data_IF_908037137371
#
_entry.id   IF_908037137371
#
_cell.length_a   1.000
_cell.length_b   1.000
_cell.length_c   1.000
_cell.angle_alpha   90.00
_cell.angle_beta   90.00
_cell.angle_gamma   90.00
#
_symmetry.space_group_name_H-M   'P 1'
#
loop_
_entity.id
_entity.type
_entity.pdbx_description
1 polymer ?
#
# COMPACT_ATOMS: atom_id res chain seq x y z
N UNK A 1 -9.21 55.06 3.05
CA UNK A 1 -8.78 53.91 4.11
C UNK A 1 -8.70 52.41 3.71
N UNK A 2 -7.78 52.08 3.85
CA UNK A 2 -7.83 50.33 2.99
C UNK A 2 -7.05 49.79 4.49
N UNK A 3 -7.79 48.95 5.14
CA UNK A 3 -7.83 48.20 6.38
C UNK A 3 -6.81 46.80 5.71
N UNK A 4 -5.42 46.99 5.92
CA UNK A 4 -4.53 46.32 5.88
C UNK A 4 -4.73 45.18 6.93
N UNK A 5 -5.57 43.77 6.49
CA UNK A 5 -5.16 42.82 7.05
C UNK A 5 -4.29 42.11 7.45
N UNK A 6 -4.09 42.53 8.60
CA UNK A 6 -2.89 41.05 9.49
C UNK A 6 -2.93 39.72 9.16
N UNK A 7 -2.21 39.49 8.28
CA UNK A 7 -2.00 37.89 8.03
C UNK A 7 -1.36 37.66 9.78
N UNK A 8 -1.84 36.58 10.31
CA UNK A 8 -1.46 36.56 11.50
C UNK A 8 -0.10 36.27 11.40
N UNK A 9 1.04 35.47 12.11
CA UNK A 9 2.24 35.13 11.66
C UNK A 9 2.58 33.96 11.91
N UNK A 10 2.45 33.07 11.21
CA UNK A 10 2.58 31.67 11.47
C UNK A 10 3.73 31.35 11.80
N UNK A 11 3.73 31.12 13.60
CA UNK A 11 5.76 31.28 14.67
C UNK A 11 4.94 29.82 15.17
N UNK A 12 3.72 28.67 14.89
CA UNK A 12 3.87 27.59 15.66
C UNK A 12 5.39 26.73 15.16
N UNK A 13 5.02 26.30 16.30
CA UNK A 13 6.15 25.10 16.60
C UNK A 13 5.05 23.60 15.47
N UNK A 14 5.96 23.15 14.40
CA UNK A 14 5.35 22.12 13.75
C UNK A 14 5.11 21.02 15.15
N UNK A 15 3.90 20.17 15.14
CA UNK A 15 3.70 18.69 15.75
C UNK A 15 2.57 18.18 15.11
N UNK A 16 3.03 16.45 15.35
CA UNK A 16 2.25 15.55 14.56
C UNK A 16 0.85 15.52 15.53
N UNK A 17 -0.50 15.97 14.89
CA UNK A 17 -1.64 16.18 15.88
C UNK A 17 -2.03 14.98 16.26
N UNK A 18 -2.51 13.83 15.06
CA UNK A 18 -2.90 12.79 15.02
C UNK A 18 -2.31 11.69 13.76
N UNK A 19 -2.92 10.73 14.05
CA UNK A 19 -2.40 9.60 13.30
C UNK A 19 -3.84 9.20 12.68
N UNK A 20 -4.12 8.36 11.49
CA UNK A 20 -4.73 7.54 10.99
C UNK A 20 -4.11 6.69 10.29
N UNK A 21 -4.73 5.41 10.44
CA UNK A 21 -4.67 3.82 9.81
C UNK A 21 -5.58 3.04 8.78
N UNK A 22 -5.08 2.59 8.18
CA UNK A 22 -6.32 1.38 7.10
C UNK A 22 -5.36 0.53 7.39
N UNK A 23 -5.90 -0.71 7.55
CA UNK A 23 -5.54 -1.95 7.62
C UNK A 23 -5.98 -3.14 6.79
N UNK A 24 -5.87 -3.31 5.43
CA UNK A 24 -6.82 -4.34 4.68
C UNK A 24 -6.87 -5.47 5.79
N UNK A 25 -8.50 -5.96 5.23
CA UNK A 25 -8.95 -7.12 5.65
C UNK A 25 -8.76 -8.03 6.02
N UNK A 26 -8.06 -9.13 4.52
CA UNK A 26 -7.48 -9.78 4.33
C UNK A 26 -5.55 -9.79 5.51
N UNK A 27 -5.35 -11.07 4.98
CA UNK A 27 -4.64 -11.59 6.00
C UNK A 27 -3.94 -12.62 5.11
N UNK A 28 -2.59 -12.76 5.33
CA UNK A 28 -1.82 -13.90 4.55
C UNK A 28 -0.64 -14.54 5.76
N UNK A 29 -0.77 -16.04 6.18
CA UNK A 29 0.08 -16.22 7.03
C UNK A 29 1.19 -16.60 6.36
N UNK A 30 2.08 -17.04 7.55
CA UNK A 30 3.78 -17.69 7.03
C UNK A 30 3.50 -18.79 6.21
N UNK A 31 2.47 -19.71 6.76
CA UNK A 31 2.23 -20.79 6.43
C UNK A 31 1.26 -21.28 4.95
N UNK A 32 -0.06 -20.10 4.85
CA UNK A 32 -0.19 -20.05 3.12
C UNK A 32 0.46 -19.66 2.48
N UNK A 33 1.60 -18.81 2.52
CA UNK A 33 2.24 -18.06 1.98
C UNK A 33 3.58 -19.06 1.40
N UNK A 34 4.04 -19.31 2.40
CA UNK A 34 5.29 -21.28 2.35
C UNK A 34 4.42 -22.04 1.55
N UNK A 35 3.40 -22.27 1.58
CA UNK A 35 2.80 -23.54 1.23
C UNK A 35 2.27 -23.39 -0.49
N UNK A 36 2.34 -21.94 -1.20
CA UNK A 36 1.92 -21.55 -2.08
C UNK A 36 3.15 -21.97 -2.88
N UNK A 37 4.27 -20.91 -1.89
CA UNK A 37 5.44 -20.60 -3.10
C UNK A 37 5.97 -22.01 -3.00
N UNK A 38 6.22 -22.87 -2.44
CA UNK A 38 6.51 -24.22 -2.49
C UNK A 38 6.45 -25.43 -3.59
N UNK A 39 4.77 -25.00 -3.66
CA UNK A 39 3.96 -25.52 -4.41
C UNK A 39 4.27 -25.00 -5.51
N UNK A 40 4.48 -23.58 -6.25
CA UNK A 40 5.26 -23.38 -7.23
C UNK A 40 6.78 -23.69 -7.47
N UNK A 41 7.59 -23.81 -6.39
CA UNK A 41 8.81 -24.49 -6.92
C UNK A 41 8.85 -26.02 -6.76
N UNK A 42 7.73 -26.46 -6.96
CA UNK A 42 7.45 -27.84 -7.22
C UNK A 42 7.26 -28.31 -8.57
N UNK A 43 6.49 -27.55 -8.93
CA UNK A 43 5.80 -26.92 -9.86
C UNK A 43 6.83 -26.99 -11.22
N UNK A 44 7.94 -25.86 -10.78
CA UNK A 44 8.94 -24.91 -11.76
C UNK A 44 9.86 -26.04 -11.92
N UNK A 45 10.19 -26.90 -10.88
CA UNK A 45 11.25 -27.67 -10.67
C UNK A 45 11.02 -29.23 -11.47
N UNK A 46 9.89 -29.37 -11.40
CA UNK A 46 9.36 -30.72 -12.44
C UNK A 46 9.09 -29.89 -14.16
N UNK A 47 8.75 -28.72 -14.46
CA UNK A 47 8.65 -28.27 -15.14
C UNK A 47 9.89 -28.56 -16.23
N UNK A 48 11.39 -27.86 -15.25
CA UNK A 48 12.84 -28.14 -15.29
C UNK A 48 13.55 -29.08 -15.12
N UNK A 49 13.18 -30.23 -15.19
CA UNK A 49 14.02 -31.20 -14.61
C UNK A 49 14.97 -31.84 -15.75
N UNK A 50 14.61 -31.73 -16.81
CA UNK A 50 15.83 -32.21 -18.06
C UNK A 50 16.48 -30.65 -18.03
N UNK A 51 16.38 -29.67 -18.07
CA UNK A 51 17.34 -28.68 -17.76
C UNK A 51 18.29 -28.28 -16.33
N UNK A 52 17.88 -28.81 -15.19
CA UNK A 52 18.26 -29.26 -13.69
C UNK A 52 19.10 -30.10 -13.78
N UNK A 53 19.03 -31.62 -14.54
CA UNK A 53 19.85 -32.50 -14.64
C UNK A 53 21.19 -31.99 -15.78
N UNK A 54 20.70 -30.97 -16.49
CA UNK A 54 22.08 -30.50 -17.58
C UNK A 54 23.10 -29.58 -16.79
N UNK A 55 22.50 -29.29 -15.82
CA UNK A 55 23.23 -27.72 -15.06
C UNK A 55 22.69 -26.41 -15.82
N UNK A 56 21.71 -26.62 -16.27
CA UNK A 56 21.54 -25.01 -17.53
C UNK A 56 20.35 -24.33 -16.17
N UNK A 57 19.47 -24.61 -15.53
CA UNK A 57 19.06 -23.94 -14.62
C UNK A 57 19.64 -24.60 -13.29
N UNK A 58 19.65 -23.36 -12.06
CA UNK A 58 19.53 -23.93 -11.27
C UNK A 58 18.02 -24.77 -10.36
N UNK A 59 17.76 -25.83 -9.59
CA UNK A 59 16.73 -25.44 -9.03
C UNK A 59 16.04 -24.55 -8.18
N UNK A 60 15.15 -24.27 -7.82
CA UNK A 60 13.88 -23.24 -6.78
C UNK A 60 14.13 -23.97 -5.73
N UNK A 61 14.70 -23.55 -4.36
CA UNK A 61 15.07 -24.33 -3.49
C UNK A 61 13.34 -23.88 -2.62
N UNK A 62 12.88 -24.67 -1.64
CA UNK A 62 11.89 -24.43 -0.60
C UNK A 62 11.92 -23.50 0.21
N UNK A 63 11.02 -22.77 0.82
CA UNK A 63 10.60 -21.73 1.63
C UNK A 63 10.58 -22.66 2.94
N UNK A 64 10.08 -21.99 4.17
CA UNK A 64 9.88 -22.48 5.42
C UNK A 64 9.03 -21.27 6.45
N UNK A 65 8.41 -21.59 7.13
CA UNK A 65 7.85 -20.68 8.16
C UNK A 65 9.16 -20.02 9.03
N UNK A 66 9.69 -21.38 9.69
CA UNK A 66 10.94 -20.84 10.58
C UNK A 66 11.62 -20.07 10.11
N UNK A 67 12.41 -20.26 8.60
CA UNK A 67 13.16 -19.20 8.01
C UNK A 67 12.57 -17.62 7.80
N UNK A 68 11.72 -17.62 7.66
CA UNK A 68 10.95 -16.40 7.37
C UNK A 68 10.86 -15.75 8.81
N UNK A 69 10.36 -16.57 9.96
CA UNK A 69 10.38 -15.86 11.74
C UNK A 69 11.75 -15.61 11.10
N UNK A 70 12.60 -16.35 11.64
CA UNK A 70 14.43 -15.96 12.09
C UNK A 70 14.66 -14.85 11.31
N UNK A 71 14.54 -14.99 10.06
CA UNK A 71 15.54 -14.07 8.94
C UNK A 71 14.40 -12.39 9.58
N UNK A 72 13.23 -11.86 9.35
CA UNK A 72 12.59 -10.90 9.64
C UNK A 72 11.78 -10.72 10.74
N UNK A 73 11.66 -12.16 11.78
CA UNK A 73 10.07 -11.61 12.66
C UNK A 73 8.63 -11.37 12.08
N UNK A 74 8.56 -11.91 10.88
CA UNK A 74 7.53 -11.26 10.27
C UNK A 74 6.53 -12.80 10.54
N UNK A 75 5.04 -12.43 10.90
CA UNK A 75 4.64 -14.23 11.00
C UNK A 75 3.38 -13.77 9.86
N UNK A 76 2.68 -12.49 9.81
CA UNK A 76 1.90 -12.27 8.62
C UNK A 76 1.86 -10.98 7.98
N UNK A 77 1.36 -11.10 6.99
CA UNK A 77 1.55 -9.53 6.19
C UNK A 77 -0.10 -9.14 5.65
N UNK A 78 -1.11 -8.23 5.95
CA UNK A 78 -1.75 -7.95 5.46
C UNK A 78 -2.02 -7.52 3.92
N UNK A 79 -2.88 -7.62 3.12
CA UNK A 79 -3.03 -7.98 1.20
C UNK A 79 -4.13 -7.51 1.29
N UNK A 80 -4.45 -6.25 0.22
CA UNK A 80 -5.39 -5.90 -0.69
C UNK A 80 -6.12 -6.95 -1.55
N UNK A 81 -5.22 -8.09 -2.02
CA UNK A 81 -6.13 -9.48 -3.10
C UNK A 81 -5.24 -10.70 -2.48
N UNK A 82 -5.78 -11.43 -1.69
CA UNK A 82 -5.19 -12.53 -1.05
C UNK A 82 -4.96 -13.49 -2.07
N UNK A 83 -6.02 -14.34 -2.87
CA UNK A 83 -6.49 -15.29 -3.32
C UNK A 83 -5.71 -15.40 -4.91
N UNK A 84 -5.32 -14.80 -5.28
CA UNK A 84 -4.64 -14.77 -6.46
C UNK A 84 -2.93 -14.34 -5.92
N UNK A 85 -2.45 -14.00 -5.13
CA UNK A 85 -0.74 -13.78 -4.74
C UNK A 85 -1.01 -15.75 -3.87
N UNK A 86 -1.71 -16.05 -3.71
CA UNK A 86 -1.53 -17.38 -3.11
C UNK A 86 -1.78 -18.62 -3.93
N UNK A 87 -1.96 -17.92 -5.00
CA UNK A 87 -2.13 -18.89 -6.41
C UNK A 87 -0.67 -19.54 -6.90
N UNK A 88 -0.30 -20.62 -7.36
CA UNK A 88 0.78 -20.70 -7.82
C UNK A 88 1.15 -20.67 -9.09
N UNK A 89 0.08 -20.32 -9.35
CA UNK A 89 0.31 -20.31 -11.28
C UNK A 89 -0.24 -18.60 -11.29
N UNK A 90 -0.20 -17.90 -10.60
CA UNK A 90 -0.24 -16.57 -10.51
C UNK A 90 0.87 -15.64 -9.54
N UNK A 91 0.67 -16.12 -8.50
CA UNK A 91 2.08 -15.83 -7.47
C UNK A 91 2.38 -13.87 -7.57
N UNK A 92 0.90 -13.14 -7.51
CA UNK A 92 0.84 -11.46 -7.59
C UNK A 92 -0.53 -11.55 -7.31
N UNK A 93 -0.45 -9.91 -6.90
CA UNK A 93 -2.14 -9.63 -6.35
C UNK A 93 -2.61 -9.46 -7.94
N UNK A 94 -4.05 -9.80 -7.84
CA UNK A 94 -5.03 -9.11 -9.14
C UNK A 94 -6.17 -8.48 -9.03
N UNK A 95 -6.77 -7.59 -9.26
CA UNK A 95 -7.99 -6.67 -9.01
C UNK A 95 -8.23 -6.26 -10.23
N UNK A 96 -9.90 -5.62 -10.56
CA UNK A 96 -10.06 -4.93 -12.01
C UNK A 96 -9.56 -3.99 -11.85
N UNK A 97 -9.08 -2.82 -13.07
CA UNK A 97 -9.14 -1.56 -13.22
C UNK A 97 -10.42 -1.39 -13.22
N UNK A 98 -10.15 0.29 -12.59
CA UNK A 98 -11.11 1.13 -12.24
C UNK A 98 -11.47 2.23 -13.33
N UNK A 99 -12.49 2.91 -13.55
CA UNK A 99 -12.52 3.53 -14.63
C UNK A 99 -12.15 5.06 -13.62
N UNK A 100 -11.84 6.20 -14.62
CA UNK A 100 -11.66 7.16 -14.12
C UNK A 100 -11.91 8.04 -13.31
N UNK A 101 -13.47 7.74 -13.46
CA UNK A 101 -14.86 8.86 -12.37
C UNK A 101 -14.82 8.11 -11.25
N UNK A 102 -13.76 6.58 -10.97
CA UNK A 102 -13.67 5.81 -9.60
C UNK A 102 -12.48 6.41 -9.01
N UNK A 103 -12.80 6.39 -7.50
CA UNK A 103 -11.50 6.53 -6.42
C UNK A 103 -10.50 5.36 -7.11
N UNK A 104 -9.43 5.22 -7.42
CA UNK A 104 -8.15 4.85 -6.85
C UNK A 104 -8.14 4.02 -6.27
N UNK A 105 -7.12 2.51 -6.20
CA UNK A 105 -7.25 1.76 -4.76
C UNK A 105 -6.33 2.65 -3.80
N UNK A 106 -5.03 3.20 -4.12
CA UNK A 106 -3.92 3.97 -3.79
C UNK A 106 -4.99 5.17 -3.12
N UNK A 107 -5.65 6.12 -3.73
CA UNK A 107 -5.86 7.35 -3.26
C UNK A 107 -7.28 6.68 -2.07
N UNK A 108 -8.01 5.39 -2.42
CA UNK A 108 -9.15 5.35 -1.54
C UNK A 108 -8.48 4.84 -0.05
N UNK A 109 -7.26 3.66 -0.01
CA UNK A 109 -6.84 3.21 1.71
C UNK A 109 -5.68 5.17 2.16
N UNK A 110 -5.54 6.13 0.75
CA UNK A 110 -5.11 7.48 1.53
C UNK A 110 -6.03 7.81 2.00
N UNK A 111 -6.92 8.13 1.78
CA UNK A 111 -9.16 8.84 2.11
C UNK A 111 -9.10 8.09 3.35
N UNK A 112 -9.22 6.89 3.60
CA UNK A 112 -9.46 5.92 4.72
C UNK A 112 -8.60 6.16 6.12
N UNK A 113 -7.18 6.17 5.53
CA UNK A 113 -5.97 6.85 6.85
C UNK A 113 -6.19 8.14 6.92
N UNK A 114 -6.23 9.02 6.27
CA UNK A 114 -6.59 10.35 6.51
C UNK A 114 -7.93 10.97 7.35
N UNK A 115 -9.02 10.27 7.00
CA UNK A 115 -10.35 10.88 7.94
C UNK A 115 -10.17 10.16 9.37
N UNK A 116 -9.44 9.19 9.33
CA UNK A 116 -9.20 8.09 10.47
C UNK A 116 -8.21 9.70 11.51
N UNK A 117 -7.28 10.11 11.04
CA UNK A 117 -6.37 11.20 11.13
C UNK A 117 -7.36 12.22 11.24
N UNK A 118 -7.63 12.83 10.94
CA UNK A 118 -8.92 13.97 10.74
C UNK A 118 -9.45 13.91 12.19
N UNK A 119 -10.31 12.82 12.34
CA UNK A 119 -11.32 12.99 13.40
C UNK A 119 -10.95 12.51 15.15
N UNK A 120 -9.44 11.96 15.01
CA UNK A 120 -8.67 11.64 15.63
C UNK A 120 -7.87 13.35 16.47
N UNK A 121 -8.28 14.01 15.67
CA UNK A 121 -7.47 15.64 15.60
C UNK A 121 -8.85 16.43 15.70
N UNK A 122 -10.15 16.01 15.64
CA UNK A 122 -11.09 16.58 16.06
C UNK A 122 -11.38 17.71 14.95
N UNK A 123 -10.58 17.40 13.79
CA UNK A 123 -10.42 18.87 12.44
C UNK A 123 -11.24 18.77 11.29
N UNK A 124 -11.65 19.31 10.84
CA UNK A 124 -12.46 19.27 9.12
C UNK A 124 -11.23 18.82 8.34
N UNK A 125 -12.09 18.65 6.95
CA UNK A 125 -10.68 18.70 5.89
C UNK A 125 -10.43 19.76 5.51
N UNK A 126 -11.75 20.94 5.66
CA UNK A 126 -11.26 22.59 5.38
C UNK A 126 -10.16 23.27 6.17
N UNK A 127 -9.57 22.63 7.14
CA UNK A 127 -8.63 22.70 8.32
C UNK A 127 -7.08 22.52 7.46
N UNK A 128 -7.02 21.92 6.89
CA UNK A 128 -5.93 21.50 5.96
C UNK A 128 -5.70 22.11 4.64
N UNK A 129 -4.46 22.72 4.60
CA UNK A 129 -3.61 23.65 3.71
C UNK A 129 -2.96 22.67 2.45
N UNK A 130 -3.02 21.42 2.89
CA UNK A 130 -2.22 20.76 2.19
C UNK A 130 -2.06 19.49 2.29
N UNK A 131 -1.65 18.26 1.18
CA UNK A 131 -2.00 17.31 1.10
C UNK A 131 -0.31 16.65 0.77
N UNK A 132 0.23 15.74 1.13
CA UNK A 132 1.46 15.12 0.99
C UNK A 132 1.33 13.60 0.44
N UNK A 133 1.20 12.83 -0.60
CA UNK A 133 1.23 11.34 -0.39
C UNK A 133 2.70 11.34 -0.91
N UNK A 134 3.25 10.88 0.04
CA UNK A 134 4.69 10.36 0.88
C UNK A 134 4.73 8.43 1.09
N UNK A 135 4.97 7.92 -0.44
CA UNK A 135 5.15 6.68 -0.42
C UNK A 135 6.04 6.12 -1.55
N UNK A 136 6.39 4.86 -0.81
CA UNK A 136 7.79 4.25 -2.30
C UNK A 136 7.39 4.07 -3.57
N UNK A 137 5.98 4.19 -3.71
CA UNK A 137 5.23 3.44 -5.35
C UNK A 137 4.12 4.36 -5.84
N UNK A 138 3.82 4.99 -6.94
CA UNK A 138 2.87 6.34 -6.70
C UNK A 138 1.78 4.99 -7.80
N UNK A 139 0.53 4.94 -7.86
CA UNK A 139 -0.19 4.11 -8.18
C UNK A 139 -0.14 4.62 -10.83
N UNK A 140 0.28 6.15 -10.04
CA UNK A 140 -0.05 6.71 -11.52
C UNK A 140 1.05 7.75 -11.49
N UNK A 141 1.68 8.08 -12.56
CA UNK A 141 2.26 9.22 -12.66
C UNK A 141 1.56 10.90 -12.63
N UNK A 142 0.50 11.00 -13.31
CA UNK A 142 -0.26 11.87 -12.72
C UNK A 142 -1.77 11.41 -13.64
N UNK A 143 -2.59 12.34 -13.17
CA UNK A 143 -2.62 13.77 -12.20
C UNK A 143 -2.08 12.74 -10.69
N UNK A 144 -1.07 13.61 -10.19
CA UNK A 144 -0.67 13.33 -8.57
C UNK A 144 -2.09 12.63 -7.88
N UNK A 145 -1.48 11.44 -6.75
CA UNK A 145 -1.93 10.50 -5.94
C UNK A 145 -2.75 11.74 -4.93
N UNK A 146 -1.49 12.70 -4.19
CA UNK A 146 -1.86 13.67 -3.40
C UNK A 146 -3.82 14.23 -3.82
N UNK A 147 -3.34 14.72 -5.34
CA UNK A 147 -4.48 15.89 -5.64
C UNK A 147 -5.81 15.07 -5.73
N UNK A 148 -5.86 13.54 -5.93
CA UNK A 148 -6.72 12.55 -6.04
C UNK A 148 -7.59 12.78 -4.39
N UNK A 149 -6.60 12.62 -3.75
CA UNK A 149 -6.95 12.01 -2.45
C UNK A 149 -7.34 13.47 -1.68
N UNK A 150 -6.89 14.40 -1.90
CA UNK A 150 -7.15 16.16 -1.67
C UNK A 150 -8.65 16.44 -2.32
N UNK A 151 -9.28 15.72 -3.00
CA UNK A 151 -9.89 15.99 -4.18
C UNK A 151 -11.57 15.50 -3.29
N UNK A 152 -10.94 13.72 -3.18
CA UNK A 152 -12.02 13.27 -2.41
C UNK A 152 -12.51 13.30 -1.47
N UNK A 153 -11.17 13.98 -0.20
CA UNK A 153 -11.40 14.49 1.27
C UNK A 153 -12.11 16.36 1.05
N UNK A 154 -12.11 16.48 -0.03
CA UNK A 154 -12.95 18.19 -0.57
C UNK A 154 -12.07 18.99 0.56
N UNK A 155 -11.31 18.67 0.14
CA UNK A 155 -9.64 19.37 0.63
C UNK A 155 -9.13 20.66 -0.11
N UNK A 156 -9.41 22.11 -0.07
CA UNK A 156 -8.74 23.00 -1.13
C UNK A 156 -7.12 23.40 -0.46
N UNK A 157 -6.89 24.44 -1.25
CA UNK A 157 -4.84 24.61 -1.17
C UNK A 157 -4.46 23.75 -2.72
N UNK A 158 -3.31 22.77 -1.80
CA UNK A 158 -2.46 21.74 -3.13
C UNK A 158 -1.97 20.44 -2.48
N UNK A 159 -2.10 19.78 -3.57
CA UNK A 159 -1.47 17.92 -3.16
C UNK A 159 -0.37 17.96 -4.43
N UNK A 160 0.46 17.35 -3.26
CA UNK A 160 2.25 16.75 -3.60
C UNK A 160 2.08 15.31 -3.59
#
# INVERSE_FOLDING_TARGET
MQETQSTPALTGRPVISATGLFTPTESITNEELVASFNAFADRHNAANAAAIAAGEVEPLPKSSVEFIEKASGIKARHVMSKAPILDPDVMAPRWDERGNDEISVMAEIGVAAARAALEQAGRDPQDVDAVLCAASNMQRAYPAMAIEIQQALGIDGFGF
#
